data_IF_233847538632
#
_entry.id   IF_233847538632
#
_cell.length_a   1.000
_cell.length_b   1.000
_cell.length_c   1.000
_cell.angle_alpha   90.00
_cell.angle_beta   90.00
_cell.angle_gamma   90.00
#
_symmetry.space_group_name_H-M   'P 1'
#
loop_
_entity.id
_entity.type
_entity.pdbx_description
1 polymer ?
#
# COMPACT_ATOMS: atom_id res chain seq x y z
N UNK A 1 -29.27 -13.61 -5.61
CA UNK A 1 -28.51 -15.20 -5.80
C UNK A 1 -27.26 -14.57 -4.38
N UNK A 2 -26.64 -15.55 -3.69
CA UNK A 2 -25.97 -15.48 -2.38
C UNK A 2 -24.27 -14.95 -3.43
N UNK A 3 -23.53 -13.97 -3.15
CA UNK A 3 -22.38 -13.26 -3.68
C UNK A 3 -21.64 -14.62 -3.57
N UNK A 4 -20.60 -14.99 -4.56
CA UNK A 4 -19.66 -15.98 -5.09
C UNK A 4 -18.47 -15.21 -5.55
N UNK A 5 -17.80 -14.52 -4.43
CA UNK A 5 -16.53 -14.01 -4.46
C UNK A 5 -15.63 -15.11 -4.43
N UNK A 6 -14.69 -14.77 -5.95
CA UNK A 6 -13.92 -16.15 -5.77
C UNK A 6 -12.32 -15.07 -6.37
N UNK A 7 -12.30 -14.09 -6.74
CA UNK A 7 -11.16 -13.83 -7.26
C UNK A 7 -11.49 -11.98 -6.46
N UNK A 8 -10.41 -11.39 -7.01
CA UNK A 8 -10.01 -9.76 -6.16
C UNK A 8 -11.14 -8.94 -6.85
N UNK A 9 -11.10 -9.33 -8.09
CA UNK A 9 -11.91 -8.35 -8.47
C UNK A 9 -13.42 -8.70 -8.83
N UNK A 10 -13.79 -9.63 -8.24
CA UNK A 10 -15.31 -9.69 -7.68
C UNK A 10 -15.50 -8.95 -6.57
N UNK A 11 -14.69 -8.83 -5.64
CA UNK A 11 -15.01 -7.92 -4.33
C UNK A 11 -14.66 -6.14 -4.53
N UNK A 12 -14.26 -5.99 -5.83
CA UNK A 12 -14.26 -4.66 -6.08
C UNK A 12 -15.79 -4.77 -6.74
N UNK A 13 -16.38 -5.72 -7.34
CA UNK A 13 -17.49 -5.36 -8.34
C UNK A 13 -18.73 -5.54 -6.78
N UNK A 14 -18.27 -6.01 -6.25
CA UNK A 14 -19.18 -5.91 -5.05
C UNK A 14 -19.35 -4.68 -4.11
N UNK A 15 -17.86 -4.57 -3.89
CA UNK A 15 -17.90 -3.11 -3.06
C UNK A 15 -18.70 -1.80 -4.40
N UNK A 16 -18.54 -1.75 -5.06
CA UNK A 16 -19.20 -1.06 -6.32
C UNK A 16 -20.84 -1.26 -5.94
N UNK A 17 -21.05 -2.40 -5.96
CA UNK A 17 -22.62 -2.14 -5.85
C UNK A 17 -23.17 -1.75 -4.45
N UNK A 18 -22.38 -2.27 -3.39
CA UNK A 18 -22.80 -1.69 -2.07
C UNK A 18 -22.20 -0.42 -1.08
N UNK A 19 -21.08 0.20 -1.67
CA UNK A 19 -20.75 1.56 -1.17
C UNK A 19 -21.56 2.58 -2.28
N UNK A 20 -21.82 3.90 -1.23
CA UNK A 20 -22.19 5.23 -1.69
C UNK A 20 -20.86 5.61 -2.85
N UNK A 21 -21.73 6.06 -4.08
CA UNK A 21 -20.77 6.59 -4.70
C UNK A 21 -19.71 7.71 -4.67
N UNK A 22 -20.12 8.23 -4.16
CA UNK A 22 -18.88 9.13 -3.44
C UNK A 22 -17.36 8.67 -2.57
N UNK A 23 -18.22 7.62 -1.99
CA UNK A 23 -16.97 6.46 -0.82
C UNK A 23 -16.08 5.75 -1.94
N UNK A 24 -17.00 5.03 -2.99
CA UNK A 24 -16.48 4.00 -3.56
C UNK A 24 -15.38 4.54 -4.88
N UNK A 25 -15.92 5.88 -5.65
CA UNK A 25 -15.21 6.70 -6.72
C UNK A 25 -13.31 7.24 -5.76
N UNK A 26 -13.68 7.83 -4.39
CA UNK A 26 -12.71 7.91 -3.56
C UNK A 26 -11.73 6.90 -3.36
N UNK A 27 -12.03 5.79 -3.51
CA UNK A 27 -11.45 4.27 -3.22
C UNK A 27 -10.88 3.90 -4.67
N UNK A 28 -11.64 4.32 -5.77
CA UNK A 28 -11.07 3.93 -7.17
C UNK A 28 -10.14 4.62 -7.63
N UNK A 29 -10.65 5.72 -7.70
CA UNK A 29 -10.18 6.60 -8.65
C UNK A 29 -8.30 7.12 -8.91
N UNK A 30 -7.63 7.26 -9.63
CA UNK A 30 -6.38 7.30 -9.88
C UNK A 30 -6.50 9.10 -9.61
N UNK A 31 -5.76 9.63 -10.46
CA UNK A 31 -5.11 11.19 -11.12
C UNK A 31 -5.74 11.53 -12.42
N UNK A 32 -6.50 12.50 -12.85
CA UNK A 32 -6.60 12.45 -14.05
C UNK A 32 -7.47 11.98 -14.75
N UNK A 33 -6.70 11.52 -15.77
CA UNK A 33 -7.30 10.46 -17.13
C UNK A 33 -7.28 9.44 -16.37
N UNK A 34 -6.28 8.80 -15.61
CA UNK A 34 -5.91 7.27 -14.73
C UNK A 34 -4.76 7.08 -15.69
N UNK A 35 -4.59 7.17 -16.92
CA UNK A 35 -3.71 6.53 -17.56
C UNK A 35 -2.74 5.69 -16.24
N UNK A 36 -1.81 6.16 -15.43
CA UNK A 36 -1.09 5.22 -14.67
C UNK A 36 -1.84 4.22 -13.87
N UNK A 37 -3.65 4.29 -13.70
CA UNK A 37 -4.00 3.58 -12.75
C UNK A 37 -4.04 2.27 -13.86
N UNK A 38 -4.34 2.52 -15.30
CA UNK A 38 -4.52 1.22 -16.10
C UNK A 38 -3.08 0.83 -15.99
N UNK A 39 -2.05 1.31 -16.57
CA UNK A 39 -1.41 0.69 -16.30
C UNK A 39 -0.46 -0.06 -15.93
N UNK A 40 -0.76 0.04 -14.61
CA UNK A 40 -0.10 -0.33 -13.36
C UNK A 40 -0.95 -1.70 -13.25
N UNK A 41 -2.25 -2.04 -13.84
CA UNK A 41 -2.57 -3.62 -14.10
C UNK A 41 -1.96 -3.60 -15.52
N UNK A 42 -1.89 -3.29 -16.68
CA UNK A 42 -1.82 -3.48 -17.69
C UNK A 42 -0.27 -3.91 -17.51
N UNK A 43 0.94 -3.55 -16.90
CA UNK A 43 1.96 -3.42 -17.02
C UNK A 43 2.47 -5.20 -16.61
N UNK A 44 1.83 -5.35 -15.52
CA UNK A 44 1.85 -6.81 -15.10
C UNK A 44 1.86 -7.98 -16.11
N UNK A 45 0.86 -7.49 -17.21
CA UNK A 45 0.60 -8.43 -18.26
C UNK A 45 1.48 -8.90 -19.36
N UNK A 46 2.53 -7.67 -19.39
CA UNK A 46 3.14 -7.37 -20.37
C UNK A 46 4.65 -8.25 -19.54
N UNK A 47 4.96 -8.34 -18.72
CA UNK A 47 5.50 -9.79 -18.00
C UNK A 47 5.18 -11.24 -17.86
N UNK A 48 6.02 -11.71 -18.74
CA UNK A 48 5.77 -13.06 -18.95
C UNK A 48 6.32 -14.70 -18.27
N UNK A 49 5.66 -15.28 -17.46
CA UNK A 49 6.61 -16.22 -17.18
C UNK A 49 7.01 -17.02 -17.49
N UNK A 50 7.89 -17.75 -17.16
CA UNK A 50 9.27 -18.60 -17.93
C UNK A 50 8.71 -19.79 -16.03
N UNK A 51 8.18 -20.62 -16.77
CA UNK A 51 7.93 -21.92 -15.46
C UNK A 51 9.22 -22.65 -15.40
N UNK A 52 9.88 -23.80 -14.50
CA UNK A 52 10.35 -24.77 -14.62
C UNK A 52 9.83 -26.20 -14.41
N UNK A 53 9.32 -26.91 -14.85
CA UNK A 53 9.09 -28.31 -15.07
C UNK A 53 9.79 -29.09 -14.05
N UNK A 54 9.15 -30.27 -13.48
CA UNK A 54 9.72 -31.23 -12.57
C UNK A 54 10.56 -31.40 -11.55
N UNK A 55 10.17 -29.84 -10.88
CA UNK A 55 11.30 -28.88 -9.53
C UNK A 55 10.26 -30.13 -8.29
N UNK A 56 9.89 -30.79 -8.27
CA UNK A 56 8.80 -30.99 -6.90
C UNK A 56 8.40 -29.84 -6.34
N UNK A 57 7.20 -30.14 -5.95
CA UNK A 57 6.56 -28.39 -5.20
C UNK A 57 5.64 -29.18 -4.33
N UNK A 58 5.89 -30.49 -3.73
CA UNK A 58 4.49 -30.60 -2.95
C UNK A 58 4.45 -30.23 -1.87
N UNK A 59 5.84 -29.82 -1.28
CA UNK A 59 5.65 -28.64 -0.08
C UNK A 59 6.23 -27.07 -0.44
N UNK A 60 5.27 -26.26 -0.56
CA UNK A 60 5.28 -24.57 -1.06
C UNK A 60 5.42 -24.15 0.60
N UNK A 61 6.91 -24.02 0.68
CA UNK A 61 7.00 -22.60 1.97
C UNK A 61 6.88 -21.19 1.26
N UNK A 62 5.51 -20.39 1.81
CA UNK A 62 5.50 -18.69 1.28
C UNK A 62 5.99 -17.84 2.06
N UNK A 63 6.71 -18.63 3.47
CA UNK A 63 7.18 -17.51 4.18
C UNK A 63 8.67 -16.75 3.94
N UNK A 64 8.63 -15.37 4.87
CA UNK A 64 9.62 -14.48 4.37
C UNK A 64 9.79 -13.34 5.22
N UNK A 65 10.59 -12.67 5.57
CA UNK A 65 10.38 -11.58 6.26
C UNK A 65 10.84 -10.34 5.58
N UNK A 66 10.00 -9.17 6.53
CA UNK A 66 10.08 -7.77 6.09
C UNK A 66 10.70 -7.16 6.78
N UNK A 67 11.90 -6.09 6.83
CA UNK A 67 12.86 -5.73 7.45
C UNK A 67 13.35 -6.16 8.68
N UNK A 68 13.67 -7.49 8.80
CA UNK A 68 13.77 -8.74 10.01
C UNK A 68 12.57 -9.42 10.30
N UNK A 69 11.22 -8.81 10.49
CA UNK A 69 10.10 -9.78 11.08
C UNK A 69 9.42 -10.41 9.84
N UNK A 70 9.59 -11.93 10.49
CA UNK A 70 8.71 -12.63 9.82
C UNK A 70 7.61 -12.91 9.59
N UNK A 71 7.23 -12.89 8.58
CA UNK A 71 5.61 -12.93 7.51
C UNK A 71 5.19 -14.40 6.83
N UNK A 72 4.14 -14.37 7.58
CA UNK A 72 3.72 -15.71 6.69
C UNK A 72 3.67 -15.88 4.97
N UNK A 73 4.22 -14.50 4.14
CA UNK A 73 3.91 -14.67 3.05
C UNK A 73 4.41 -13.30 2.62
N UNK A 74 4.85 -13.04 1.14
CA UNK A 74 5.83 -11.47 0.78
C UNK A 74 4.44 -10.77 0.46
N UNK A 75 3.02 -11.05 0.99
CA UNK A 75 1.78 -10.04 0.70
C UNK A 75 1.54 -9.07 1.99
N UNK A 76 1.51 -8.13 1.84
CA UNK A 76 1.39 -7.41 3.27
C UNK A 76 0.16 -6.33 2.89
N UNK A 77 -0.49 -5.40 3.64
CA UNK A 77 -1.27 -4.70 4.06
C UNK A 77 -0.69 -3.11 3.34
N UNK A 78 -1.03 -2.29 2.62
CA UNK A 78 -0.52 -1.24 2.48
C UNK A 78 -1.57 0.22 2.49
N UNK A 79 -0.89 0.83 3.21
CA UNK A 79 -1.83 2.32 3.66
C UNK A 79 -2.83 2.37 3.06
N UNK A 80 -3.83 2.62 3.36
CA UNK A 80 -5.46 3.43 2.65
C UNK A 80 -5.73 4.36 4.07
N UNK A 81 -6.80 5.20 3.45
CA UNK A 81 -6.34 6.50 4.69
C UNK A 81 -8.48 6.17 4.59
N UNK A 82 -8.80 6.52 5.84
CA UNK A 82 -9.94 6.20 6.07
C UNK A 82 -10.83 4.71 5.92
N UNK A 83 -10.25 4.09 6.50
CA UNK A 83 -10.94 2.53 6.33
C UNK A 83 -12.40 2.48 6.52
N UNK A 84 -12.69 3.17 7.81
CA UNK A 84 -14.35 3.38 8.51
C UNK A 84 -15.18 3.71 7.86
N UNK A 85 -15.07 4.20 6.53
CA UNK A 85 -16.17 4.33 5.52
C UNK A 85 -16.26 3.05 4.60
N UNK A 86 -15.65 2.51 4.50
CA UNK A 86 -16.02 0.76 3.68
C UNK A 86 -16.84 -0.36 4.86
N UNK A 87 -16.07 0.12 6.36
CA UNK A 87 -16.92 -0.79 7.03
C UNK A 87 -16.48 -0.10 8.24
N UNK A 88 -17.82 -0.61 9.32
CA UNK A 88 -17.63 0.19 10.66
C UNK A 88 -16.43 0.37 11.31
N UNK A 89 -16.20 -1.21 11.23
CA UNK A 89 -14.63 -1.53 12.05
C UNK A 89 -13.46 -1.09 11.38
N UNK A 90 -13.22 -0.75 10.36
CA UNK A 90 -12.36 -0.32 9.77
C UNK A 90 -10.94 -0.94 9.86
N UNK A 91 -9.94 0.21 10.03
CA UNK A 91 -9.08 -0.42 10.46
C UNK A 91 -8.26 -1.93 11.51
N UNK A 92 -9.37 -1.64 12.38
CA UNK A 92 -9.45 -2.69 13.51
C UNK A 92 -9.91 -3.75 13.04
N UNK A 93 -10.46 -3.90 11.97
CA UNK A 93 -11.02 -5.38 10.96
C UNK A 93 -9.62 -5.69 10.57
N UNK A 94 -9.05 -4.80 9.92
CA UNK A 94 -8.11 -5.21 9.03
C UNK A 94 -6.56 -5.19 9.90
N UNK A 95 -6.59 -5.18 10.75
CA UNK A 95 -5.55 -5.33 11.93
C UNK A 95 -5.45 -7.14 12.37
N UNK A 96 -6.55 -7.37 12.50
CA UNK A 96 -7.72 -8.32 13.44
C UNK A 96 -6.88 -9.58 12.23
N UNK A 97 -7.83 -9.25 10.80
CA UNK A 97 -6.91 -9.75 9.73
C UNK A 97 -5.79 -10.60 9.72
N UNK A 98 -5.18 -9.45 9.33
CA UNK A 98 -3.49 -9.51 9.51
C UNK A 98 -2.71 -10.21 10.53
N UNK A 99 -3.47 -10.30 11.90
CA UNK A 99 -2.53 -10.97 12.61
C UNK A 99 -2.66 -12.21 12.39
N UNK A 100 -4.67 -12.75 12.07
CA UNK A 100 -5.03 -14.30 11.90
C UNK A 100 -4.04 -14.90 10.94
N UNK A 101 -3.87 -13.69 9.40
CA UNK A 101 -2.78 -14.41 8.65
C UNK A 101 -1.35 -14.31 8.79
N UNK A 102 -0.98 -13.89 10.20
CA UNK A 102 0.52 -13.77 10.11
C UNK A 102 1.66 -12.77 9.28
N UNK A 103 0.83 -11.66 8.56
CA UNK A 103 1.17 -10.98 7.92
C UNK A 103 1.38 -9.20 8.78
N UNK A 104 1.76 -8.69 7.67
CA UNK A 104 2.12 -7.19 8.32
C UNK A 104 0.86 -6.32 7.47
N UNK A 105 0.76 -5.59 8.84
CA UNK A 105 -0.20 -3.89 8.24
C UNK A 105 0.72 -2.57 8.51
N UNK A 106 0.27 -1.94 7.31
CA UNK A 106 0.69 -0.20 7.13
C UNK A 106 -0.42 0.49 7.65
N UNK A 107 -0.08 1.00 8.93
CA UNK A 107 -1.49 2.03 9.14
C UNK A 107 -1.36 3.37 8.62
N UNK A 108 -2.73 3.71 8.18
CA UNK A 108 -2.28 5.27 7.40
C UNK A 108 -2.43 6.30 8.41
N UNK A 109 -1.26 7.44 8.32
CA UNK A 109 -1.49 8.69 9.41
C UNK A 109 -2.72 9.13 9.24
N UNK A 110 -3.73 9.30 8.42
CA UNK A 110 -5.16 9.22 8.00
C UNK A 110 -6.07 8.31 8.16
N UNK A 111 -6.01 7.57 9.17
CA UNK A 111 -6.91 6.20 9.72
C UNK A 111 -7.84 7.00 10.26
N UNK A 112 -8.99 6.37 10.29
CA UNK A 112 -10.09 6.22 10.71
C UNK A 112 -10.09 5.69 12.41
N UNK A 113 -9.14 5.09 12.65
CA UNK A 113 -9.05 4.89 14.19
C UNK A 113 -7.23 4.83 14.53
N UNK A 114 -7.16 5.69 16.25
CA UNK A 114 -5.94 5.82 16.11
C UNK A 114 -4.71 4.96 16.07
N UNK A 115 -3.34 5.68 15.88
CA UNK A 115 -2.18 4.54 16.72
C UNK A 115 -2.80 3.38 17.23
N UNK A 116 -3.58 4.33 19.03
CA UNK A 116 -3.39 3.00 20.59
C UNK A 116 -4.51 1.78 19.76
N UNK A 117 -5.94 2.30 18.84
CA UNK A 117 -7.17 1.61 18.59
C UNK A 117 -6.52 0.64 18.20
N UNK A 118 -5.79 0.48 17.39
CA UNK A 118 -5.05 -0.17 16.16
C UNK A 118 -4.03 -1.15 16.60
N UNK A 119 -3.17 -0.61 18.09
CA UNK A 119 -2.36 -1.33 18.29
C UNK A 119 -3.01 -2.91 19.18
N UNK A 120 -3.90 -2.00 19.92
CA UNK A 120 -5.12 -2.48 21.18
C UNK A 120 -5.87 -3.89 20.41
N UNK A 121 -6.35 -3.08 19.00
CA UNK A 121 -7.26 -4.68 18.31
C UNK A 121 -6.61 -5.35 18.18
N UNK A 122 -4.72 -5.72 17.36
CA UNK A 122 -4.21 -6.48 16.71
C UNK A 122 -3.07 -6.03 17.59
N UNK A 123 -2.89 -6.47 19.04
CA UNK A 123 -1.36 -6.55 19.79
C UNK A 123 -0.34 -7.44 18.97
N UNK A 124 -0.56 -8.73 18.66
CA UNK A 124 0.30 -9.68 18.04
C UNK A 124 0.83 -9.07 16.43
N UNK A 125 0.06 -8.40 15.89
CA UNK A 125 -0.36 -8.50 14.34
C UNK A 125 1.38 -7.33 14.51
N UNK A 126 1.68 -7.58 13.08
CA UNK A 126 2.93 -6.89 12.52
C UNK A 126 2.53 -5.62 11.64
N UNK A 127 3.02 -4.40 12.42
CA UNK A 127 2.47 -3.00 12.26
C UNK A 127 3.76 -2.41 12.32
N UNK A 128 3.36 -1.71 10.70
CA UNK A 128 3.92 0.14 10.87
C UNK A 128 3.17 1.29 10.38
N UNK A 129 3.67 2.11 10.86
CA UNK A 129 2.90 3.22 10.94
C UNK A 129 3.82 4.18 9.01
N UNK A 130 2.73 4.57 8.01
CA UNK A 130 3.06 5.24 6.85
C UNK A 130 3.06 6.65 7.86
N UNK A 131 3.52 7.50 7.30
CA UNK A 131 3.49 8.63 7.83
C UNK A 131 3.79 10.20 6.60
N UNK A 132 3.20 10.92 6.78
CA UNK A 132 3.27 12.23 5.99
C UNK A 132 4.42 13.32 7.05
N UNK A 133 4.81 14.17 6.70
CA UNK A 133 5.80 15.17 7.08
C UNK A 133 4.62 16.31 7.13
N UNK A 134 3.90 16.51 8.81
CA UNK A 134 3.18 17.76 8.63
C UNK A 134 4.10 19.23 8.90
N UNK A 135 3.57 20.02 8.57
CA UNK A 135 3.89 21.69 8.58
C UNK A 135 4.48 21.52 10.09
N UNK A 136 3.47 21.41 11.04
CA UNK A 136 3.82 21.34 12.28
C UNK A 136 4.43 19.83 12.36
N UNK A 137 5.91 20.02 12.64
CA UNK A 137 6.64 19.39 13.42
C UNK A 137 6.93 18.38 14.28
N UNK A 138 5.78 19.07 15.53
CA UNK A 138 5.22 18.42 16.55
C UNK A 138 4.48 17.47 16.26
N UNK A 139 3.08 17.44 15.60
CA UNK A 139 2.18 16.69 15.13
C UNK A 139 2.87 15.76 14.87
N UNK A 140 3.93 15.77 13.93
CA UNK A 140 4.62 14.74 13.14
C UNK A 140 5.94 13.98 14.05
N UNK A 141 6.10 14.23 14.86
CA UNK A 141 6.72 13.91 16.10
C UNK A 141 6.11 12.94 17.06
N UNK A 142 4.77 13.66 17.05
CA UNK A 142 3.68 12.95 18.30
C UNK A 142 3.66 11.53 17.75
N UNK A 143 3.26 11.36 16.28
CA UNK A 143 2.72 10.15 15.13
C UNK A 143 3.65 8.90 15.58
N UNK A 144 5.17 9.17 15.44
CA UNK A 144 6.22 8.63 15.34
C UNK A 144 6.22 8.09 17.03
N UNK A 145 6.52 9.08 18.01
CA UNK A 145 6.82 8.49 19.49
C UNK A 145 5.58 8.14 19.66
N UNK A 146 4.23 7.87 19.04
CA UNK A 146 3.20 6.66 19.27
C UNK A 146 3.13 5.98 19.03
N UNK A 147 3.51 5.63 17.78
CA UNK A 147 4.06 4.01 16.81
C UNK A 147 4.92 3.60 18.06
N UNK A 148 6.62 4.40 18.06
CA UNK A 148 7.33 3.62 19.13
C UNK A 148 6.63 2.61 20.28
N UNK A 149 6.09 4.38 20.89
CA UNK A 149 5.56 3.44 22.02
C UNK A 149 4.39 2.08 22.14
N UNK A 150 3.90 2.15 20.82
CA UNK A 150 2.51 1.10 20.85
C UNK A 150 2.88 -0.05 20.18
N UNK A 151 4.90 -0.33 19.87
CA UNK A 151 5.22 -1.69 19.43
C UNK A 151 5.00 -1.53 17.87
N UNK A 152 4.71 -0.39 17.04
CA UNK A 152 5.19 -0.38 15.43
C UNK A 152 6.41 -0.64 14.93
N UNK A 153 6.63 -1.59 13.85
CA UNK A 153 7.95 -1.75 13.85
C UNK A 153 9.28 -1.29 12.74
N UNK A 154 8.08 -0.04 12.16
CA UNK A 154 8.95 0.99 11.14
C UNK A 154 8.03 2.50 10.73
N UNK A 155 8.42 3.11 10.00
CA UNK A 155 8.14 3.77 9.54
C UNK A 155 8.32 3.94 7.95
N UNK A 156 7.02 4.15 7.17
CA UNK A 156 6.99 4.45 6.16
C UNK A 156 6.49 5.50 5.45
N UNK A 157 7.91 6.26 5.24
CA UNK A 157 7.62 7.96 4.96
C UNK A 157 6.97 7.97 3.78
N UNK A 158 6.06 8.60 3.31
CA UNK A 158 5.75 9.01 2.15
C UNK A 158 6.33 10.43 1.37
N UNK A 159 6.80 10.19 0.06
CA UNK A 159 7.45 11.57 -0.15
C UNK A 159 7.14 12.02 -1.53
N UNK A 160 6.24 11.14 -1.77
CA UNK A 160 4.99 11.25 -3.35
C UNK A 160 3.89 12.49 -3.11
N UNK A 161 3.66 13.32 -1.90
CA UNK A 161 2.38 13.84 -1.78
C UNK A 161 2.80 15.18 -1.02
N UNK A 162 3.78 15.93 -1.91
CA UNK A 162 3.55 17.57 -1.33
C UNK A 162 2.31 18.46 -0.84
N UNK A 163 1.86 18.25 -2.85
CA UNK A 163 0.53 18.47 -2.70
C UNK A 163 -0.79 16.72 -3.46
N UNK A 164 -1.97 16.96 -2.70
CA UNK A 164 -3.03 15.80 -3.43
C UNK A 164 -2.93 15.93 -4.89
N UNK A 165 -2.77 14.49 -5.68
CA UNK A 165 -2.73 14.47 -7.18
C UNK A 165 -4.91 14.68 -7.28
N UNK A 166 -4.73 15.45 -8.70
CA UNK A 166 -6.21 15.87 -8.93
C UNK A 166 -6.95 14.67 -9.49
N UNK A 167 -7.89 14.01 -8.20
CA UNK A 167 -8.96 13.10 -8.52
C UNK A 167 -10.39 13.43 -9.20
N UNK A 168 -10.87 13.29 -10.33
CA UNK A 168 -11.93 14.18 -10.78
C UNK A 168 -13.12 14.17 -10.55
N UNK A 169 -13.17 12.49 -10.00
CA UNK A 169 -14.20 11.82 -9.37
C UNK A 169 -14.75 12.76 -8.38
N UNK A 170 -13.13 12.69 -7.30
CA UNK A 170 -13.39 13.52 -6.04
C UNK A 170 -13.67 15.10 -5.57
N UNK A 171 -13.20 15.65 -6.78
CA UNK A 171 -13.95 16.98 -7.22
C UNK A 171 -15.23 17.23 -7.77
N UNK A 172 -15.92 16.11 -8.39
CA UNK A 172 -17.07 16.45 -8.79
C UNK A 172 -18.06 16.14 -7.72
N UNK A 173 -17.79 14.95 -6.63
CA UNK A 173 -18.44 14.44 -5.62
C UNK A 173 -17.92 15.31 -4.13
N UNK A 174 -17.60 16.39 -4.68
CA UNK A 174 -16.97 17.11 -3.46
C UNK A 174 -16.85 16.13 -2.12
N UNK A 175 -15.90 15.71 -1.94
CA UNK A 175 -15.61 14.53 -1.28
C UNK A 175 -15.29 14.88 0.11
N UNK A 176 -15.57 14.13 1.18
CA UNK A 176 -15.16 14.94 2.50
C UNK A 176 -15.67 13.61 3.59
N UNK A 177 -15.27 13.38 4.91
CA UNK A 177 -15.95 12.54 5.31
C UNK A 177 -17.06 12.07 5.45
N UNK A 178 -17.77 10.81 5.92
CA UNK A 178 -19.01 10.95 6.72
C UNK A 178 -19.25 11.56 7.74
N UNK A 179 -20.45 12.15 8.45
CA UNK A 179 -20.09 13.39 10.00
C UNK A 179 -19.73 12.39 10.94
N UNK A 180 -20.17 11.12 11.18
CA UNK A 180 -19.90 10.64 12.51
C UNK A 180 -18.17 9.94 12.00
N UNK A 181 -17.84 10.07 11.44
CA UNK A 181 -16.04 9.99 10.87
C UNK A 181 -14.85 10.64 11.34
N UNK A 182 -13.44 10.77 11.62
CA UNK A 182 -12.83 11.73 11.88
C UNK A 182 -11.36 11.03 11.44
N UNK A 183 -10.27 11.39 11.05
CA UNK A 183 -8.85 11.18 11.22
C UNK A 183 -8.69 10.91 12.72
N UNK A 184 -8.44 10.13 13.33
CA UNK A 184 -8.43 10.00 14.67
C UNK A 184 -7.06 9.80 15.73
N UNK A 185 -5.89 10.19 14.68
CA UNK A 185 -4.63 10.32 15.25
C UNK A 185 -4.45 12.14 15.26
N UNK A 186 -5.45 12.63 15.54
CA UNK A 186 -5.17 14.13 15.54
C UNK A 186 -6.64 14.58 16.24
N UNK A 187 -6.06 15.65 16.61
CA UNK A 187 -7.09 16.07 18.10
C UNK A 187 -7.97 17.83 17.73
N UNK A 188 -7.35 18.25 16.35
CA UNK A 188 -7.93 19.26 16.38
C UNK A 188 -8.76 18.66 15.09
N UNK A 189 -10.05 20.15 15.02
CA UNK A 189 -11.21 19.78 13.84
C UNK A 189 -10.27 19.78 12.71
N UNK A 190 -9.89 21.02 11.98
CA UNK A 190 -8.99 20.81 10.70
C UNK A 190 -8.09 19.76 10.43
N UNK A 191 -6.84 19.31 11.61
CA UNK A 191 -5.98 18.28 11.04
C UNK A 191 -7.05 16.91 11.42
N UNK A 192 -8.39 16.44 12.05
CA UNK A 192 -8.80 15.28 11.98
C UNK A 192 -9.87 15.58 11.05
N UNK A 193 -9.94 16.53 9.79
CA UNK A 193 -10.55 16.40 8.46
C UNK A 193 -11.96 16.07 9.46
N UNK A 194 -12.66 16.93 9.82
CA UNK A 194 -13.93 17.38 10.50
C UNK A 194 -14.54 17.40 8.66
N UNK A 195 -15.94 17.01 8.69
CA UNK A 195 -16.66 17.11 7.27
C UNK A 195 -17.42 18.45 7.67
N UNK A 196 -17.68 19.11 9.06
CA UNK A 196 -18.12 20.80 9.36
C UNK A 196 -16.92 21.12 9.24
N UNK A 197 -15.64 21.51 8.78
CA UNK A 197 -14.63 22.18 8.76
C UNK A 197 -15.02 22.45 7.01
N UNK A 198 -14.30 24.32 6.92
CA UNK A 198 -14.59 24.97 5.75
C UNK A 198 -13.00 23.99 5.02
N UNK A 199 -13.51 23.04 4.23
CA UNK A 199 -12.79 22.86 3.38
C UNK A 199 -12.25 22.81 1.71
N UNK A 200 -13.03 24.16 1.31
CA UNK A 200 -13.87 24.43 -0.37
C UNK A 200 -14.80 23.91 -0.99
N UNK A 201 -15.10 24.34 -2.28
CA UNK A 201 -15.95 23.75 -2.91
C UNK A 201 -15.57 22.47 -3.85
N UNK A 202 -14.02 22.57 -3.97
CA UNK A 202 -13.75 21.18 -4.83
C UNK A 202 -13.56 19.68 -3.73
N UNK A 203 -12.64 19.01 -3.93
CA UNK A 203 -12.02 17.84 -3.05
C UNK A 203 -11.86 18.36 -1.84
N UNK A 204 -12.48 18.46 -0.76
CA UNK A 204 -11.71 18.26 0.73
C UNK A 204 -10.59 17.84 0.94
N UNK A 205 -10.46 16.99 1.04
CA UNK A 205 -9.27 16.14 0.90
C UNK A 205 -7.70 17.01 0.13
N UNK A 206 -7.67 17.69 -1.42
CA UNK A 206 -7.05 18.44 -1.97
C UNK A 206 -6.49 19.34 -0.73
N UNK A 207 -8.05 20.57 -0.13
CA UNK A 207 -7.50 21.60 1.06
C UNK A 207 -7.14 21.02 1.75
N UNK A 208 -7.63 19.59 2.71
CA UNK A 208 -6.80 19.26 3.91
C UNK A 208 -5.40 19.09 3.60
N UNK A 209 -4.86 18.67 2.23
CA UNK A 209 -3.39 18.38 2.09
C UNK A 209 -2.71 19.62 1.93
N UNK A 210 -3.15 20.51 1.45
CA UNK A 210 -2.53 21.65 1.20
C UNK A 210 -2.50 22.29 2.63
N UNK A 211 -3.65 22.18 3.49
CA UNK A 211 -3.63 23.09 4.54
C UNK A 211 -2.42 22.36 5.43
N UNK A 212 -2.04 21.17 5.85
CA UNK A 212 -2.07 20.39 6.69
C UNK A 212 -0.24 19.78 6.31
N UNK A 213 -0.39 19.10 4.73
CA UNK A 213 1.12 18.83 4.80
C UNK A 213 2.20 20.01 3.88
N UNK A 214 3.60 19.43 4.27
CA UNK A 214 4.29 20.37 4.23
C UNK A 214 5.28 20.35 2.57
N UNK A 215 4.71 21.30 1.58
CA UNK A 215 5.26 20.95 0.46
C UNK A 215 6.56 21.12 0.36
N UNK A 216 7.41 21.77 1.46
CA UNK A 216 8.75 22.16 1.29
C UNK A 216 9.53 20.88 2.18
N UNK A 217 9.19 20.23 2.02
CA UNK A 217 10.12 18.78 2.46
C UNK A 217 10.90 18.73 1.79
N UNK A 218 12.26 18.38 1.53
CA UNK A 218 13.61 17.86 1.12
C UNK A 218 14.27 16.56 2.29
N UNK A 219 15.36 16.73 1.08
CA UNK A 219 16.18 15.35 1.83
C UNK A 219 17.11 15.78 3.26
N UNK A 220 17.00 17.19 3.70
CA UNK A 220 17.09 17.50 4.92
C UNK A 220 16.26 16.76 6.16
N UNK A 221 14.78 17.56 5.46
CA UNK A 221 13.60 16.22 6.17
C UNK A 221 13.89 15.17 6.74
N UNK A 222 14.20 13.94 5.91
CA UNK A 222 14.88 12.80 5.94
C UNK A 222 15.49 12.38 7.01
N UNK A 223 16.83 13.46 6.98
CA UNK A 223 17.84 13.42 8.04
C UNK A 223 17.69 13.89 9.42
N UNK A 224 16.20 14.86 9.62
CA UNK A 224 15.82 15.37 10.88
C UNK A 224 14.98 13.95 11.07
N UNK A 225 14.17 13.28 10.32
CA UNK A 225 13.17 12.07 10.90
C UNK A 225 14.30 10.85 11.34
N UNK A 226 15.33 11.03 10.16
CA UNK A 226 16.17 9.66 10.70
C UNK A 226 17.46 9.47 11.90
N UNK A 227 17.37 11.22 12.76
CA UNK A 227 18.06 11.46 13.57
C UNK A 227 16.49 11.43 14.73
N UNK A 228 15.25 11.47 14.81
CA UNK A 228 13.91 11.07 15.55
C UNK A 228 13.92 10.04 15.72
N UNK A 229 14.18 8.73 15.32
CA UNK A 229 13.81 7.35 15.66
C UNK A 229 14.95 6.69 15.26
N UNK A 230 14.96 5.34 16.23
CA UNK A 230 15.91 4.26 15.68
C UNK A 230 15.11 3.74 14.44
N UNK A 231 13.72 3.57 14.71
CA UNK A 231 12.53 2.48 13.73
C UNK A 231 13.48 2.37 12.61
N UNK A 232 13.21 1.19 11.90
CA UNK A 232 13.52 1.33 10.18
C UNK A 232 13.07 2.38 9.43
N UNK A 233 13.17 2.73 8.72
CA UNK A 233 12.56 3.75 7.98
C UNK A 233 12.66 3.87 6.32
N UNK A 234 11.19 2.95 5.57
CA UNK A 234 11.20 3.31 4.19
C UNK A 234 10.91 4.35 3.61
N UNK A 235 11.42 4.80 2.42
CA UNK A 235 10.98 5.60 1.35
C UNK A 235 9.61 5.11 0.79
N UNK A 236 8.45 5.32 0.63
CA UNK A 236 7.39 5.30 -0.22
C UNK A 236 7.56 6.22 -1.07
N UNK A 237 7.25 6.08 -2.04
CA UNK A 237 7.14 6.77 -3.64
C UNK A 237 8.02 6.80 -4.50
N UNK A 238 8.85 6.43 -4.13
CA UNK A 238 9.86 6.25 -4.83
C UNK A 238 10.06 5.55 -6.51
N UNK A 239 10.23 6.05 -7.65
CA UNK A 239 9.96 6.08 -8.59
C UNK A 239 11.68 6.15 -9.40
N UNK A 240 12.18 6.76 -9.18
CA UNK A 240 13.98 6.59 -9.79
C UNK A 240 15.04 6.11 -9.07
N UNK A 241 15.92 5.44 -10.24
CA UNK A 241 17.21 5.13 -9.23
C UNK A 241 18.17 5.79 -8.87
N UNK A 242 17.88 7.46 -8.92
CA UNK A 242 18.73 8.20 -8.55
C UNK A 242 18.03 8.69 -7.03
N UNK A 243 16.80 8.87 -6.92
CA UNK A 243 16.13 9.26 -5.15
C UNK A 243 16.11 7.62 -4.15
N UNK A 244 16.35 6.50 -4.88
CA UNK A 244 16.77 5.55 -4.72
C UNK A 244 18.12 5.74 -3.79
N UNK A 245 19.03 5.88 -4.43
CA UNK A 245 20.37 6.03 -4.24
C UNK A 245 20.68 6.94 -2.90
N UNK A 246 19.71 8.14 -3.21
CA UNK A 246 19.53 8.89 -1.76
C UNK A 246 19.40 8.79 -0.72
N UNK A 247 17.83 7.82 -1.25
CA UNK A 247 17.66 7.41 -0.16
C UNK A 247 18.47 6.16 0.94
N UNK A 248 19.43 5.34 0.68
CA UNK A 248 20.74 4.87 0.62
C UNK A 248 21.67 5.61 1.56
N UNK A 249 22.27 6.92 0.71
CA UNK A 249 23.02 7.49 1.37
C UNK A 249 22.33 7.81 2.93
N UNK A 250 20.76 8.59 3.30
CA UNK A 250 20.45 8.97 4.29
C UNK A 250 19.87 8.05 5.32
N UNK A 251 20.78 6.75 4.96
CA UNK A 251 20.44 5.75 6.03
C UNK A 251 19.45 5.52 6.17
N UNK A 252 18.30 4.91 4.83
CA UNK A 252 17.10 4.61 5.11
C UNK A 252 17.53 3.28 5.04
N UNK A 253 16.56 2.22 5.48
CA UNK A 253 16.02 0.80 5.75
C UNK A 253 15.62 0.03 4.31
N UNK A 254 15.09 0.46 3.48
CA UNK A 254 14.01 0.02 2.60
C UNK A 254 13.59 0.89 1.83
N UNK A 255 12.96 0.91 0.30
CA UNK A 255 12.24 1.80 -0.38
C UNK A 255 10.95 1.04 -1.16
N UNK A 256 10.01 1.15 -0.62
CA UNK A 256 8.36 0.97 -1.20
C UNK A 256 8.49 1.75 -2.83
N UNK A 257 8.47 1.09 -3.85
CA UNK A 257 8.29 1.91 -5.43
C UNK A 257 7.19 1.98 -5.45
N UNK A 258 6.65 3.17 -5.46
CA UNK A 258 5.07 3.42 -5.26
C UNK A 258 5.08 4.50 -6.25
N UNK A 259 3.76 4.43 -7.17
CA UNK A 259 3.54 5.78 -7.32
C UNK A 259 2.26 5.93 -7.28
N UNK A 260 1.63 5.77 -5.67
CA UNK A 260 0.78 5.52 -5.21
C UNK A 260 -0.77 4.99 -5.30
N UNK A 261 -0.54 3.72 -5.92
CA UNK A 261 -1.63 3.54 -6.50
C UNK A 261 -2.22 4.05 -7.73
N UNK A 262 -1.36 5.09 -8.37
CA UNK A 262 -2.20 6.20 -9.46
C UNK A 262 -2.74 7.37 -9.01
N UNK A 263 -2.38 7.62 -8.18
CA UNK A 263 -3.12 9.14 -7.63
C UNK A 263 -2.83 10.11 -7.37
N UNK A 264 -1.74 10.25 -7.56
CA UNK A 264 -0.70 11.30 -7.47
C UNK A 264 0.06 12.01 -9.37
N UNK A 265 0.57 11.82 -9.59
CA UNK A 265 1.33 12.64 -10.96
C UNK A 265 0.67 11.27 -11.82
N UNK A 266 -0.05 11.32 -13.01
CA UNK A 266 -0.74 11.05 -13.80
C UNK A 266 0.84 10.58 -14.91
N UNK A 267 0.74 9.92 -15.58
CA UNK A 267 1.74 9.57 -16.73
C UNK A 267 2.51 9.06 -16.31
N UNK A 268 3.00 8.87 -15.20
CA UNK A 268 4.20 8.11 -14.79
C UNK A 268 4.08 6.79 -14.91
N UNK A 269 5.31 6.15 -14.89
CA UNK A 269 5.14 4.40 -15.19
C UNK A 269 4.47 3.57 -14.37
N UNK A 270 4.25 2.48 -14.78
CA UNK A 270 3.60 1.21 -13.32
C UNK A 270 4.76 1.09 -12.75
N UNK A 271 4.50 0.71 -11.63
CA UNK A 271 5.44 0.36 -10.37
C UNK A 271 6.36 -0.58 -11.10
N UNK A 272 5.91 -1.46 -11.65
CA UNK A 272 6.22 -3.18 -11.88
C UNK A 272 7.51 -3.03 -12.91
N UNK A 273 7.09 -2.17 -13.77
CA UNK A 273 8.05 -1.51 -14.75
C UNK A 273 9.59 -1.06 -14.36
N UNK A 274 9.48 0.09 -13.52
CA UNK A 274 10.33 1.25 -12.92
C UNK A 274 11.16 0.43 -11.60
N UNK A 275 11.00 -1.22 -11.24
CA UNK A 275 10.96 -1.84 -10.21
C UNK A 275 12.53 -2.79 -10.31
N UNK A 276 12.62 -2.76 -11.62
CA UNK A 276 14.42 -3.25 -11.93
C UNK A 276 15.14 -1.93 -11.72
N UNK A 277 14.97 -1.34 -12.05
CA UNK A 277 15.81 -0.36 -11.82
C UNK A 277 15.98 0.29 -10.72
N UNK A 278 15.07 0.38 -9.72
CA UNK A 278 15.01 0.44 -8.53
C UNK A 278 16.66 -0.43 -7.59
N UNK A 279 16.23 -2.03 -7.98
CA UNK A 279 16.53 -2.83 -6.99
C UNK A 279 18.01 -2.74 -8.02
N UNK A 280 18.46 -2.53 -9.02
CA UNK A 280 20.00 -1.77 -9.64
C UNK A 280 20.64 -1.18 -8.66
N UNK A 281 19.45 0.23 -8.60
CA UNK A 281 20.40 1.52 -8.08
C UNK A 281 20.66 1.13 -6.86
N UNK A 282 19.74 0.46 -5.70
CA UNK A 282 20.44 0.13 -4.52
C UNK A 282 20.92 -0.57 -4.31
N UNK A 283 22.20 -1.45 -4.90
CA UNK A 283 23.12 -2.79 -5.29
C UNK A 283 22.76 -3.38 -3.64
N UNK A 284 21.27 -3.74 -3.44
CA UNK A 284 21.29 -4.68 -2.30
C UNK A 284 21.43 -4.40 -1.23
N UNK A 285 21.89 -3.26 -0.87
CA UNK A 285 22.02 -2.50 0.27
C UNK A 285 20.89 -2.07 1.42
N UNK A 286 19.77 -1.98 0.65
CA UNK A 286 18.14 -2.17 1.52
C UNK A 286 17.30 -3.04 0.73
N UNK A 287 15.86 -3.54 1.62
CA UNK A 287 15.37 -4.16 0.93
C UNK A 287 14.11 -3.19 -0.15
N UNK A 288 13.35 -3.62 -0.99
CA UNK A 288 12.99 -3.26 -2.54
C UNK A 288 11.29 -3.72 -2.32
N UNK A 289 10.32 -3.04 -1.74
CA UNK A 289 9.06 -3.32 -2.26
C UNK A 289 8.42 -2.97 -2.95
N UNK A 290 7.15 -3.18 -3.55
CA UNK A 290 6.16 -2.92 -4.63
C UNK A 290 4.68 -2.63 -4.25
N UNK A 291 4.48 -1.62 -3.95
CA UNK A 291 2.76 -1.71 -4.49
C UNK A 291 2.15 -1.19 -5.96
N UNK A 292 1.19 -0.89 -6.12
CA UNK A 292 0.46 -0.58 -7.54
C UNK A 292 -0.13 -1.47 -8.05
N UNK A 293 -1.30 -2.07 -8.66
CA UNK A 293 -1.46 -2.23 -9.55
C UNK A 293 -1.47 -4.26 -9.59
N UNK A 294 -0.99 -4.77 -7.93
CA UNK A 294 -1.46 -6.37 -7.66
C UNK A 294 -2.58 -6.66 -7.29
N UNK A 295 -2.67 -7.41 -8.00
CA UNK A 295 -4.17 -7.99 -7.95
C UNK A 295 -4.40 -9.62 -7.93
N UNK A 296 -2.95 -10.45 -8.10
CA UNK A 296 -3.19 -11.60 -8.46
C UNK A 296 -1.61 -12.11 -7.66
N UNK A 297 -1.61 -13.67 -7.08
CA UNK A 297 -0.55 -14.41 -7.13
C UNK A 297 0.26 -14.30 -8.45
N UNK A 298 0.24 -14.01 -9.19
CA UNK A 298 1.47 -13.91 -10.61
C UNK A 298 2.03 -12.70 -10.19
N UNK A 299 1.22 -11.67 -10.27
CA UNK A 299 1.55 -10.01 -9.48
C UNK A 299 2.85 -10.28 -9.07
N UNK A 300 2.28 -10.85 -7.88
CA UNK A 300 3.38 -11.16 -6.33
C UNK A 300 4.15 -12.11 -6.67
N UNK A 301 4.44 -13.06 -7.61
CA UNK A 301 5.38 -13.67 -8.50
C UNK A 301 6.51 -12.92 -8.99
N UNK A 302 5.90 -12.28 -10.06
CA UNK A 302 6.22 -11.38 -10.73
C UNK A 302 7.18 -10.02 -10.49
N UNK A 303 7.18 -9.24 -9.04
CA UNK A 303 7.41 -8.55 -8.35
C UNK A 303 8.54 -8.74 -7.78
N UNK A 304 8.64 -10.11 -7.52
CA UNK A 304 9.64 -11.17 -6.31
C UNK A 304 11.06 -11.73 -7.43
N UNK A 305 10.47 -12.06 -8.97
CA UNK A 305 11.37 -12.43 -9.38
C UNK A 305 12.12 -10.85 -10.19
N UNK A 306 11.64 -9.71 -10.29
CA UNK A 306 12.39 -8.28 -9.73
C UNK A 306 12.98 -8.05 -9.45
N UNK A 307 13.05 -8.70 -8.15
CA UNK A 307 13.90 -8.79 -6.72
C UNK A 307 13.09 -7.64 -5.84
N UNK A 308 11.98 -7.46 -6.32
CA UNK A 308 11.27 -7.32 -4.53
C UNK A 308 11.32 -8.53 -3.52
N UNK A 309 11.43 -7.40 -2.26
CA UNK A 309 10.90 -8.27 -0.71
C UNK A 309 9.92 -9.21 -1.10
N UNK A 310 8.76 -8.21 -0.33
CA UNK A 310 7.68 -8.18 -0.46
C UNK A 310 6.85 -7.26 -1.26
N UNK A 311 5.19 -7.44 -1.74
CA UNK A 311 4.46 -6.69 -2.14
C UNK A 311 3.51 -6.23 -1.42
N UNK A 312 2.98 -4.82 -1.27
CA UNK A 312 1.62 -4.07 -0.64
C UNK A 312 0.30 -4.11 -1.56
N UNK A 313 -0.99 -4.17 -0.48
CA UNK A 313 -2.20 -4.45 -1.18
C UNK A 313 -2.84 -3.55 -0.87
N UNK A 314 -3.36 -2.52 -1.65
CA UNK A 314 -4.02 -1.30 -0.87
C UNK A 314 -5.74 -1.21 -1.28
N UNK A 315 -5.76 -1.08 -2.43
CA UNK A 315 -7.83 -1.25 -2.56
C UNK A 315 -8.29 -2.28 -2.79
N UNK A 316 -7.28 -3.91 -2.81
CA UNK A 316 -8.16 -5.62 -2.23
C UNK A 316 -8.92 -5.32 -0.97
N UNK A 317 -7.78 -4.70 -0.10
CA UNK A 317 -8.01 -4.67 1.06
C UNK A 317 -9.58 -3.88 1.51
N UNK A 318 -9.91 -2.24 1.15
CA UNK A 318 -11.01 -1.99 1.34
C UNK A 318 -11.88 -2.76 0.55
N UNK A 319 -12.01 -3.53 -0.51
CA UNK A 319 -13.09 -4.40 -1.43
C UNK A 319 -13.55 -5.31 -0.29
N UNK A 320 -12.19 -5.67 0.41
CA UNK A 320 -12.52 -6.85 1.27
C UNK A 320 -13.41 -6.54 2.17
N UNK A 321 -13.14 -5.17 3.36
CA UNK A 321 -14.26 -4.62 3.93
C UNK A 321 -15.19 -4.16 3.88
N UNK A 322 -15.41 -3.58 2.66
CA UNK A 322 -17.06 -3.42 1.99
C UNK A 322 -17.85 -4.88 1.80
N UNK A 323 -17.30 -5.75 1.45
CA UNK A 323 -17.88 -7.16 2.01
C UNK A 323 -18.51 -7.37 3.16
N UNK A 324 -17.57 -7.59 4.02
CA UNK A 324 -17.62 -7.83 5.36
C UNK A 324 -16.55 -7.93 6.52
N UNK A 325 -16.22 -6.84 6.52
CA UNK A 325 -15.35 -6.36 7.97
C UNK A 325 -13.81 -7.43 7.61
N UNK A 326 -13.79 -7.98 8.67
CA UNK A 326 -12.25 -8.36 9.30
C UNK A 326 -12.55 -9.51 8.38
N UNK A 327 -13.52 -10.29 8.14
CA UNK A 327 -13.66 -12.06 7.74
C UNK A 327 -13.36 -11.43 5.84
N UNK A 328 -13.97 -9.91 5.48
CA UNK A 328 -13.75 -9.86 3.96
C UNK A 328 -12.19 -9.99 3.43
N UNK A 329 -11.51 -8.84 5.18
CA UNK A 329 -10.25 -8.56 4.45
C UNK A 329 -9.55 -9.86 4.95
N UNK A 330 -9.58 -11.10 5.27
CA UNK A 330 -9.04 -12.51 5.65
C UNK A 330 -9.37 -13.52 4.18
N UNK A 331 -10.61 -12.86 3.70
CA UNK A 331 -11.02 -14.02 2.44
C UNK A 331 -9.86 -13.06 1.61
N UNK A 332 -9.87 -12.10 0.99
CA UNK A 332 -8.93 -11.16 0.09
C UNK A 332 -7.50 -11.88 -0.13
N UNK A 333 -6.70 -11.28 1.42
CA UNK A 333 -5.74 -12.03 1.69
C UNK A 333 -5.56 -13.49 1.48
N UNK A 334 -6.48 -14.39 1.71
CA UNK A 334 -6.51 -15.85 1.49
C UNK A 334 -6.32 -16.02 0.19
N UNK A 335 -6.93 -15.43 -0.67
CA UNK A 335 -7.33 -15.64 -1.91
C UNK A 335 -5.57 -15.68 -2.95
N UNK A 336 -4.99 -14.31 -2.42
CA UNK A 336 -3.97 -13.79 -2.27
C UNK A 336 -2.75 -15.03 -2.42
N UNK A 337 -2.81 -15.09 -0.80
CA UNK A 337 -1.78 -16.11 -0.24
C UNK A 337 -2.32 -17.12 -1.64
N UNK A 338 -3.17 -17.81 -1.48
CA UNK A 338 -3.89 -19.50 -2.66
C UNK A 338 -2.86 -19.38 -3.92
N UNK A 339 -3.24 -18.20 -4.63
CA UNK A 339 -2.93 -18.01 -6.24
C UNK A 339 -1.40 -17.43 -6.41
N UNK A 340 -1.01 -17.00 -5.25
CA UNK A 340 0.59 -17.06 -5.27
C UNK A 340 0.97 -18.51 -4.80
N UNK A 341 0.35 -19.45 -3.88
CA UNK A 341 0.82 -20.72 -3.41
C UNK A 341 1.03 -21.40 -5.20
N UNK A 342 -0.26 -21.42 -5.77
CA UNK A 342 -0.25 -21.91 -6.96
C UNK A 342 0.78 -21.41 -8.08
N UNK A 343 0.93 -20.28 -7.90
CA UNK A 343 1.85 -19.57 -9.42
C UNK A 343 3.11 -19.96 -8.53
N UNK A 344 3.47 -20.17 -7.74
CA UNK A 344 5.27 -20.69 -7.24
C UNK A 344 5.19 -22.26 -7.92
N UNK A 345 3.55 -22.89 -7.44
CA UNK A 345 4.27 -24.67 -7.24
C UNK A 345 4.45 -24.76 -8.88
N UNK A 346 3.00 -23.74 -9.94
CA UNK A 346 3.22 -23.86 -11.48
C UNK A 346 4.25 -23.50 -11.95
N UNK A 347 5.36 -22.49 -11.45
CA UNK A 347 6.52 -22.18 -11.51
C UNK A 347 7.79 -23.20 -11.25
N UNK A 348 7.26 -24.07 -10.77
CA UNK A 348 8.45 -24.89 -10.29
C UNK A 348 9.56 -24.32 -9.02
N UNK A 349 8.88 -23.42 -8.24
CA UNK A 349 9.68 -22.92 -6.75
C UNK A 349 8.83 -23.54 -5.70
N UNK A 350 9.62 -23.82 -4.90
CA UNK A 350 9.54 -24.40 -3.25
C UNK A 350 9.75 -23.49 -2.78
N UNK A 351 10.23 -22.28 -2.54
CA UNK A 351 9.95 -21.49 -1.73
C UNK A 351 10.33 -19.93 -1.91
N UNK A 352 10.14 -18.67 -1.63
CA UNK A 352 10.57 -17.78 -2.02
C UNK A 352 12.17 -17.03 -2.48
N UNK A 353 13.17 -18.02 -2.20
CA UNK A 353 14.63 -17.97 -2.26
C UNK A 353 14.97 -18.25 -3.34
N UNK A 354 14.02 -19.31 -4.29
CA UNK A 354 14.12 -20.21 -5.62
C UNK A 354 13.55 -19.26 -6.65
N UNK A 355 12.65 -17.81 -6.46
CA UNK A 355 12.09 -17.06 -6.84
C UNK A 355 13.46 -16.15 -7.76
N UNK A 356 13.76 -16.52 -8.87
CA UNK A 356 14.66 -15.96 -9.76
C UNK A 356 14.18 -15.30 -11.10
N UNK A 357 14.67 -14.17 -11.33
CA UNK A 357 14.66 -13.16 -12.56
C UNK A 357 14.61 -13.77 -13.71
N UNK A 358 15.26 -14.99 -14.13
CA UNK A 358 14.48 -15.65 -15.38
C UNK A 358 13.85 -16.67 -15.55
N UNK A 359 12.71 -16.48 -14.46
CA UNK A 359 10.85 -16.95 -14.37
C UNK A 359 10.47 -15.85 -15.16
N UNK A 360 11.15 -14.16 -15.65
CA UNK A 360 10.21 -13.82 -15.92
C UNK A 360 10.97 -12.94 -17.16
N UNK A 361 10.54 -12.61 -18.20
CA UNK A 361 10.48 -11.57 -19.28
C UNK A 361 9.67 -10.53 -19.79
N UNK A 362 9.91 -9.73 -20.17
CA UNK A 362 9.36 -8.11 -20.53
C UNK A 362 8.60 -8.55 -22.25
N UNK A 363 7.15 -8.58 -22.66
CA UNK A 363 7.22 -8.86 -23.93
C UNK A 363 6.54 -7.21 -23.96
N UNK A 364 7.31 -6.37 -24.93
CA UNK A 364 6.74 -4.98 -25.06
C UNK A 364 5.72 -5.09 -26.36
N UNK A 365 5.61 -5.97 -26.70
CA UNK A 365 4.20 -6.17 -28.03
C UNK A 365 2.79 -6.53 -27.43
N UNK A 366 3.13 -7.52 -25.93
CA UNK A 366 1.82 -7.54 -25.09
C UNK A 366 0.58 -6.60 -25.62
N UNK A 367 -0.42 -6.54 -25.84
CA UNK A 367 -1.62 -6.24 -25.96
C UNK A 367 -2.30 -6.30 -24.17
N UNK A 368 -2.46 -5.64 -23.80
CA UNK A 368 -3.19 -5.71 -22.40
C UNK A 368 -4.84 -6.25 -23.14
N UNK A 369 -5.61 -7.09 -22.83
CA UNK A 369 -6.81 -7.71 -22.83
C UNK A 369 -7.00 -6.81 -21.86
N UNK A 370 -7.21 -5.63 -21.26
CA UNK A 370 -8.00 -5.01 -20.05
C UNK A 370 -9.53 -5.85 -20.23
#
# INVERSE_FOLDING_TARGET
MLPRLICINDYEQHAKSVLPKSIYDYYRSGANDEETLADNIAAFSRWKLYPRMLRNVAETDLSTSVLGQRVSMPICVGATAMQRMAHVDGELATVRACQSLGTGMMLSSWATSSIEEVAEAGPEALRWLQLYIYKDREVTKKLVRQAEKTGYKAIFVTVDTPYLGNRLDDVRNRFKLPPQLRMKNFETSTLSFSPEENFGDDSGLAAYVAKAIDPSISWEDIKWLRRLTSLPIVAKGILRGDDAREAVKHGLNGILVSNHGARQLDGVPATIDVLPEIVEAVEGKVEVFLDGGVRKGTDVLKALALGAKAVFVGRPIVWGLAFQGEKGVQDVLEILKEEFRLAMALSGCQNVKVIDKTLVRKNPLAVSKI
#
